data_IF_471270718842
#
_entry.id   IF_471270718842
#
_cell.length_a   1.000
_cell.length_b   1.000
_cell.length_c   1.000
_cell.angle_alpha   90.00
_cell.angle_beta   90.00
_cell.angle_gamma   90.00
#
_symmetry.space_group_name_H-M   'P 1'
#
loop_
_entity.id
_entity.type
_entity.pdbx_description
1 polymer ?
#
# COMPACT_ATOMS: atom_id res chain seq x y z
N UNK A 1 -22.94 8.97 -11.36
CA UNK A 1 -22.57 8.45 -9.96
C UNK A 1 -21.63 9.16 -9.22
N UNK A 2 -21.32 9.88 -8.12
CA UNK A 2 -20.24 10.28 -7.64
C UNK A 2 -19.11 9.30 -7.20
N UNK A 3 -17.92 9.69 -7.14
CA UNK A 3 -16.44 8.83 -6.68
C UNK A 3 -16.70 8.48 -5.58
N UNK A 4 -16.19 7.51 -4.98
CA UNK A 4 -15.82 6.97 -4.03
C UNK A 4 -14.98 7.86 -3.22
N UNK A 5 -15.05 8.25 -1.77
CA UNK A 5 -13.65 8.63 -1.48
C UNK A 5 -12.44 8.11 -1.16
N UNK A 6 -11.21 8.18 -1.54
CA UNK A 6 -10.25 7.76 -1.10
C UNK A 6 -9.94 8.89 -0.24
N UNK A 7 -9.87 7.95 1.18
CA UNK A 7 -9.57 8.41 2.71
C UNK A 7 -7.74 9.03 2.45
N UNK A 8 -7.06 9.25 1.84
CA UNK A 8 -5.76 9.93 1.41
C UNK A 8 -5.60 10.31 3.08
N UNK A 9 -3.92 9.90 3.48
CA UNK A 9 -3.87 10.65 4.66
C UNK A 9 -3.20 12.46 4.07
N UNK A 10 -4.06 13.35 5.08
CA UNK A 10 -3.80 14.45 4.76
C UNK A 10 -2.78 15.17 5.19
N UNK A 11 -1.38 14.29 5.93
CA UNK A 11 -0.02 14.78 6.31
C UNK A 11 0.59 13.34 6.61
N UNK A 12 1.93 13.25 5.39
CA UNK A 12 2.90 11.80 6.01
C UNK A 12 3.45 12.20 7.05
N UNK A 13 4.17 11.08 7.58
CA UNK A 13 5.20 11.13 8.73
C UNK A 13 6.30 11.32 7.87
N UNK A 14 7.38 11.86 8.95
CA UNK A 14 8.70 11.85 8.65
C UNK A 14 9.43 10.50 9.42
N UNK A 15 10.09 9.80 9.00
CA UNK A 15 10.76 8.96 9.56
C UNK A 15 11.96 9.14 9.84
N UNK A 16 12.16 8.59 11.54
CA UNK A 16 13.53 8.81 12.44
C UNK A 16 14.32 7.55 12.19
N UNK A 17 15.75 7.92 12.08
CA UNK A 17 16.66 6.74 11.68
C UNK A 17 16.79 5.88 12.70
N UNK A 18 16.55 6.02 14.21
CA UNK A 18 16.13 5.31 15.49
C UNK A 18 15.22 4.20 14.73
N UNK A 19 14.36 4.45 13.53
CA UNK A 19 13.24 3.45 13.45
C UNK A 19 13.32 2.26 12.54
N UNK A 20 14.71 3.19 11.63
CA UNK A 20 14.75 1.56 10.18
C UNK A 20 15.02 0.48 10.58
N UNK A 21 15.84 0.16 11.64
CA UNK A 21 15.92 -1.28 11.94
C UNK A 21 14.72 -2.05 12.30
N UNK A 22 13.95 -1.96 13.16
CA UNK A 22 12.49 -2.50 13.33
C UNK A 22 11.10 -2.52 12.11
N UNK A 23 11.65 -1.37 11.36
CA UNK A 23 10.78 -1.00 10.37
C UNK A 23 11.48 -2.48 9.39
N UNK A 24 12.39 -2.41 8.91
CA UNK A 24 13.55 -3.18 7.80
C UNK A 24 12.79 -4.90 8.41
N UNK A 25 13.50 -5.22 9.75
CA UNK A 25 13.29 -6.62 10.43
C UNK A 25 11.25 -6.24 9.95
N UNK A 26 10.80 -6.14 10.46
CA UNK A 26 9.34 -6.06 9.99
C UNK A 26 9.20 -5.98 8.58
N UNK A 27 9.50 -6.01 8.11
CA UNK A 27 9.43 -5.80 6.26
C UNK A 27 9.04 -5.03 5.65
N UNK A 28 8.49 -3.60 6.49
CA UNK A 28 8.09 -2.63 6.13
C UNK A 28 8.60 -0.98 5.89
N UNK A 29 10.10 -1.23 5.70
CA UNK A 29 10.66 -0.01 5.31
C UNK A 29 10.61 0.26 3.73
N UNK A 30 10.42 -0.55 3.24
CA UNK A 30 10.73 0.01 1.97
C UNK A 30 9.23 0.63 1.49
N UNK A 31 7.80 0.20 2.21
CA UNK A 31 6.55 0.59 2.26
C UNK A 31 6.55 1.98 2.55
N UNK A 32 7.02 1.92 4.16
CA UNK A 32 6.73 2.99 4.64
C UNK A 32 7.67 4.33 4.26
N UNK A 33 8.60 4.37 3.59
CA UNK A 33 9.23 5.39 2.57
C UNK A 33 8.51 5.61 1.28
N UNK A 34 7.49 5.23 0.88
CA UNK A 34 6.29 5.61 0.00
C UNK A 34 5.74 6.25 0.21
N UNK A 35 5.23 6.60 1.57
CA UNK A 35 4.68 7.55 2.19
C UNK A 35 5.15 8.40 3.09
N UNK A 36 6.30 8.24 3.01
CA UNK A 36 7.23 9.29 3.96
C UNK A 36 7.03 11.24 3.92
N UNK A 37 7.03 11.78 4.36
CA UNK A 37 6.84 13.23 4.00
C UNK A 37 8.70 13.60 4.20
N UNK A 38 8.87 14.42 3.02
CA UNK A 38 10.25 14.84 2.54
C UNK A 38 10.03 16.02 1.56
N UNK A 39 10.72 17.64 1.98
CA UNK A 39 10.39 19.01 1.65
C UNK A 39 10.44 18.76 0.70
N UNK A 40 10.47 18.59 -0.12
CA UNK A 40 10.56 18.60 -1.52
C UNK A 40 9.98 17.54 -2.48
N UNK A 41 9.08 16.47 -2.18
CA UNK A 41 8.69 15.90 -2.83
C UNK A 41 7.09 15.82 -2.19
N UNK A 42 5.84 15.80 -2.82
CA UNK A 42 4.66 16.27 -2.28
C UNK A 42 3.91 14.88 -1.57
N UNK A 43 3.24 15.14 -0.95
CA UNK A 43 2.45 14.06 -0.72
C UNK A 43 1.84 13.43 -1.93
N UNK A 44 1.83 11.85 -2.41
CA UNK A 44 0.99 11.22 -3.07
C UNK A 44 -0.30 11.96 -3.00
N UNK A 45 -1.75 12.10 -3.50
CA UNK A 45 -2.66 12.50 -3.50
C UNK A 45 -3.33 11.77 -4.07
N UNK A 46 -4.36 10.37 -3.76
CA UNK A 46 -5.12 9.24 -4.44
C UNK A 46 -6.55 9.71 -5.40
N UNK A 47 -6.48 9.35 -6.57
CA UNK A 47 -7.52 10.08 -7.59
C UNK A 47 -9.02 9.25 -7.26
N UNK A 48 -9.43 9.88 -6.43
CA UNK A 48 -10.84 9.19 -6.32
C UNK A 48 -11.28 8.82 -7.27
N UNK A 49 -11.21 10.18 -8.64
CA UNK A 49 -12.26 9.50 -10.07
C UNK A 49 -11.94 8.18 -10.79
N UNK A 50 -10.39 8.31 -10.66
CA UNK A 50 -9.80 7.13 -11.26
C UNK A 50 -9.69 5.97 -10.84
N UNK A 51 -9.55 5.88 -8.97
CA UNK A 51 -9.95 4.38 -8.89
C UNK A 51 -11.21 4.33 -8.80
N UNK A 52 -12.33 4.82 -8.30
CA UNK A 52 -13.95 4.72 -8.59
C UNK A 52 -14.18 3.93 -9.93
N UNK A 53 -13.45 4.73 -11.20
CA UNK A 53 -13.66 4.29 -12.60
C UNK A 53 -12.85 3.01 -12.39
N UNK A 54 -12.03 2.58 -12.17
CA UNK A 54 -11.49 0.93 -11.86
C UNK A 54 -12.61 0.40 -11.30
N UNK A 55 -12.66 0.65 -9.90
CA UNK A 55 -13.50 -0.17 -8.64
C UNK A 55 -15.10 -0.51 -10.18
N UNK A 56 -15.47 0.18 -10.54
CA UNK A 56 -16.68 -0.11 -11.62
C UNK A 56 -16.71 -0.95 -12.31
N UNK A 57 -15.60 -1.30 -13.29
CA UNK A 57 -14.69 -2.25 -13.87
C UNK A 57 -14.64 -3.48 -13.25
N UNK A 58 -14.39 -3.90 -11.31
CA UNK A 58 -14.09 -5.10 -10.45
C UNK A 58 -15.39 -5.88 -10.77
N UNK A 59 -15.30 -7.10 -11.32
CA UNK A 59 -16.19 -7.69 -10.99
C UNK A 59 -16.26 -8.92 -10.39
N UNK A 60 -17.03 -9.12 -8.68
CA UNK A 60 -16.64 -9.59 -7.54
C UNK A 60 -16.22 -11.27 -8.04
N UNK A 61 -17.07 -12.00 -9.29
CA UNK A 61 -17.36 -13.51 -9.55
C UNK A 61 -15.98 -13.79 -9.98
N UNK A 62 -14.76 -12.62 -10.89
CA UNK A 62 -14.14 -12.97 -11.27
C UNK A 62 -12.65 -12.56 -10.56
N UNK A 63 -12.76 -11.67 -9.36
CA UNK A 63 -12.02 -11.04 -8.80
C UNK A 63 -11.01 -10.75 -9.37
N UNK A 64 -11.29 -9.57 -10.87
CA UNK A 64 -10.81 -9.03 -12.14
C UNK A 64 -11.20 -7.59 -11.98
N UNK A 65 -10.81 -6.82 -12.88
CA UNK A 65 -10.91 -5.64 -13.75
C UNK A 65 -11.30 -6.27 -14.84
N UNK A 66 -12.62 -5.90 -15.68
CA UNK A 66 -13.31 -6.21 -16.97
C UNK A 66 -13.12 -4.93 -17.77
N UNK A 67 -12.28 -5.05 -18.37
CA UNK A 67 -11.71 -4.39 -19.93
C UNK A 67 -12.07 -4.39 -21.42
N UNK A 68 -12.46 -3.62 -21.99
CA UNK A 68 -12.93 -3.75 -23.57
C UNK A 68 -11.85 -4.83 -24.64
N UNK A 69 -10.62 -4.89 -23.78
CA UNK A 69 -9.48 -5.92 -24.50
C UNK A 69 -9.26 -7.31 -23.16
N UNK A 70 -10.12 -7.28 -22.48
CA UNK A 70 -10.12 -8.62 -21.39
C UNK A 70 -9.82 -8.13 -19.88
N UNK A 71 -9.37 -9.25 -19.11
CA UNK A 71 -9.19 -9.22 -17.54
C UNK A 71 -8.07 -8.49 -17.69
N UNK A 72 -7.65 -8.11 -16.29
CA UNK A 72 -6.30 -7.61 -15.56
C UNK A 72 -6.69 -7.53 -14.15
N UNK A 73 -5.74 -7.82 -13.16
CA UNK A 73 -5.44 -7.60 -11.47
C UNK A 73 -4.62 -6.89 -10.69
N UNK A 74 -4.55 -6.63 -9.92
CA UNK A 74 -3.61 -6.35 -9.25
C UNK A 74 -3.06 -7.70 -8.47
N UNK A 75 -1.64 -7.95 -8.62
CA UNK A 75 -0.92 -9.38 -8.10
C UNK A 75 0.01 -9.43 -6.88
N UNK A 76 0.12 -10.25 -6.60
CA UNK A 76 1.42 -10.68 -5.98
C UNK A 76 2.80 -9.60 -6.31
N UNK A 77 3.11 -9.50 -7.99
CA UNK A 77 3.87 -9.14 -8.18
C UNK A 77 3.71 -7.50 -8.34
N UNK A 78 2.63 -7.11 -8.47
CA UNK A 78 2.53 -5.98 -8.34
C UNK A 78 2.60 -5.12 -6.87
N UNK A 79 2.48 -6.09 -5.81
CA UNK A 79 2.55 -5.55 -4.11
C UNK A 79 4.10 -5.58 -4.23
N UNK A 80 4.92 -6.51 -4.55
CA UNK A 80 5.98 -6.46 -4.34
C UNK A 80 6.70 -5.69 -4.57
N UNK A 81 6.59 -5.56 -6.47
CA UNK A 81 7.27 -4.78 -7.48
C UNK A 81 7.05 -2.88 -6.99
N UNK A 82 5.50 -2.69 -6.52
CA UNK A 82 5.39 -1.31 -6.49
C UNK A 82 5.65 -1.30 -4.91
N UNK A 83 5.05 -1.86 -3.82
CA UNK A 83 5.20 -1.97 -2.56
C UNK A 83 6.28 -2.03 -1.80
N UNK A 84 7.65 -3.16 -2.17
CA UNK A 84 8.10 -3.56 -1.51
C UNK A 84 7.74 -3.77 -0.68
N UNK A 85 7.13 -5.11 -0.27
CA UNK A 85 5.93 -5.74 1.60
C UNK A 85 6.28 -7.21 0.91
N UNK A 86 6.85 -7.84 1.96
CA UNK A 86 7.26 -9.32 2.05
C UNK A 86 5.59 -9.72 1.79
N UNK A 87 5.64 -10.93 0.62
CA UNK A 87 5.11 -12.42 0.27
C UNK A 87 5.09 -13.60 1.11
N UNK A 88 6.11 -13.87 1.96
CA UNK A 88 6.41 -14.99 2.88
C UNK A 88 6.29 -14.34 4.15
N UNK A 89 6.01 -15.18 5.11
CA UNK A 89 5.84 -14.95 6.64
C UNK A 89 4.07 -15.08 7.06
N UNK A 90 4.18 -15.45 8.79
CA UNK A 90 2.81 -15.66 8.74
C UNK A 90 1.50 -14.69 8.22
N UNK A 91 0.38 -14.86 7.96
CA UNK A 91 -0.83 -14.47 7.97
C UNK A 91 -1.23 -13.54 8.96
N UNK A 92 -1.46 -12.14 8.44
CA UNK A 92 -2.32 -11.16 9.64
C UNK A 92 -3.73 -11.59 9.84
N UNK A 93 -4.13 -12.12 10.98
CA UNK A 93 -5.34 -12.48 11.44
C UNK A 93 -5.65 -13.62 12.24
N UNK A 94 -6.54 -14.11 12.95
CA UNK A 94 -7.86 -12.92 12.65
C UNK A 94 -6.80 -11.74 13.99
N UNK A 95 -7.70 -10.32 13.30
CA UNK A 95 -6.97 -9.48 14.42
C UNK A 95 -8.33 -9.32 15.60
N UNK A 96 -7.36 -9.15 16.92
CA UNK A 96 -8.81 -8.84 17.99
C UNK A 96 -8.09 -7.64 18.71
N UNK A 97 -9.28 -7.03 19.24
CA UNK A 97 -8.69 -5.80 20.28
C UNK A 97 -8.29 -6.42 21.66
N UNK A 98 -7.38 -5.71 21.83
CA UNK A 98 -6.91 -6.14 23.64
C UNK A 98 -8.22 -5.40 24.85
N UNK A 99 -8.81 -6.54 25.24
CA UNK A 99 -9.41 -5.77 26.41
C UNK A 99 -8.37 -5.04 27.08
N UNK A 100 -9.56 -3.76 27.22
CA UNK A 100 -8.59 -2.82 27.89
C UNK A 100 -7.70 -1.43 27.32
N UNK A 101 -7.81 -1.45 26.40
CA UNK A 101 -6.98 -1.03 25.35
C UNK A 101 -6.95 0.47 25.37
N UNK A 102 -7.80 1.02 25.66
CA UNK A 102 -8.00 2.16 26.13
C UNK A 102 -7.34 2.49 27.11
N UNK A 103 -6.90 2.27 28.25
CA UNK A 103 -6.63 2.28 29.92
C UNK A 103 -4.97 1.92 29.20
N UNK A 104 -4.81 0.85 28.54
CA UNK A 104 -3.39 0.44 28.56
C UNK A 104 -2.92 1.77 27.37
N UNK A 105 -3.18 1.82 26.34
CA UNK A 105 -3.00 3.03 25.85
C UNK A 105 -2.67 4.60 26.65
N UNK A 106 -3.72 4.94 27.13
CA UNK A 106 -3.50 6.18 27.91
C UNK A 106 -2.51 6.18 28.99
N UNK A 107 -1.92 5.02 29.69
CA UNK A 107 -1.09 4.67 30.51
C UNK A 107 -0.02 4.65 29.69
N UNK A 108 0.14 4.05 28.95
CA UNK A 108 1.39 3.62 27.83
C UNK A 108 2.14 4.86 27.42
N UNK A 109 1.62 6.05 26.89
CA UNK A 109 1.87 7.36 26.53
C UNK A 109 1.61 8.34 27.53
N UNK A 110 1.51 8.04 29.10
CA UNK A 110 1.14 8.89 29.43
C UNK A 110 3.02 9.27 30.05
N UNK A 111 2.85 10.54 29.86
CA UNK A 111 4.25 11.77 30.40
C UNK A 111 5.10 11.71 28.73
N UNK A 112 4.85 11.03 27.96
CA UNK A 112 6.05 10.98 26.72
C UNK A 112 5.89 12.44 26.21
N UNK A 113 5.10 13.05 26.16
CA UNK A 113 4.91 14.37 26.20
C UNK A 113 4.11 15.46 27.17
N UNK A 114 4.40 16.40 27.74
CA UNK A 114 4.00 16.87 29.08
C UNK A 114 2.86 17.61 28.48
N UNK A 115 2.89 18.45 27.31
CA UNK A 115 1.95 19.24 27.19
C UNK A 115 -0.05 18.74 26.38
N UNK A 116 0.89 17.30 26.07
CA UNK A 116 -0.74 16.72 25.33
C UNK A 116 -1.64 15.77 26.99
N UNK A 117 -3.14 15.96 26.63
CA UNK A 117 -3.81 15.69 27.31
C UNK A 117 -4.36 13.90 27.09
N UNK A 118 -5.00 13.62 27.92
CA UNK A 118 -5.75 12.00 28.04
C UNK A 118 -5.89 11.69 26.46
N UNK A 119 -5.52 10.40 26.06
CA UNK A 119 -5.96 10.03 24.70
C UNK A 119 -7.64 10.44 24.33
N UNK A 120 -7.30 10.76 23.40
CA UNK A 120 -8.98 11.05 22.39
C UNK A 120 -9.29 10.18 21.91
N UNK A 121 -10.36 8.96 21.89
CA UNK A 121 -10.87 7.88 21.11
C UNK A 121 -12.13 8.18 20.60
N UNK A 122 -12.39 6.62 19.71
CA UNK A 122 -13.91 6.42 19.93
C UNK A 122 -14.02 4.83 20.16
N UNK A 123 -15.43 4.31 19.79
CA UNK A 123 -15.86 2.96 20.21
C UNK A 123 -14.52 2.03 19.22
N UNK A 124 -14.12 2.16 18.27
CA UNK A 124 -13.19 1.72 16.87
C UNK A 124 -11.61 1.94 17.43
N UNK A 125 -11.15 2.83 18.50
CA UNK A 125 -9.80 2.71 18.36
C UNK A 125 -9.28 4.07 18.60
N UNK A 126 -8.08 4.85 18.83
CA UNK A 126 -7.67 6.07 19.23
C UNK A 126 -7.75 6.70 18.06
N UNK A 127 -7.75 8.14 18.31
CA UNK A 127 -8.22 9.38 17.20
C UNK A 127 -6.99 9.60 16.55
N UNK A 128 -6.95 9.93 15.49
CA UNK A 128 -5.86 10.15 14.55
C UNK A 128 -5.19 11.59 14.92
N UNK A 129 -6.31 12.72 15.19
CA UNK A 129 -5.44 13.77 15.68
C UNK A 129 -4.93 13.56 17.03
N UNK A 130 -4.95 12.83 17.66
CA UNK A 130 -4.09 12.32 18.81
C UNK A 130 -2.98 11.70 18.60
N UNK A 131 -3.04 10.78 17.96
CA UNK A 131 -1.59 10.27 17.48
C UNK A 131 -1.21 10.94 16.78
N UNK A 132 -1.31 11.63 16.28
CA UNK A 132 -0.65 13.23 15.26
C UNK A 132 0.57 13.64 15.92
N UNK A 133 0.12 14.35 17.30
CA UNK A 133 0.71 14.60 18.93
C UNK A 133 1.82 13.82 18.77
N UNK A 134 2.46 12.82 18.47
CA UNK A 134 3.50 11.68 18.51
C UNK A 134 4.04 11.77 17.18
N UNK A 135 3.82 12.62 16.71
CA UNK A 135 5.19 12.85 15.03
C UNK A 135 6.59 13.57 15.87
N UNK A 136 7.32 12.84 15.04
CA UNK A 136 8.84 13.52 15.76
C UNK A 136 8.79 14.73 15.82
N UNK A 137 8.41 15.52 14.84
CA UNK A 137 8.74 17.31 14.48
C UNK A 137 7.95 17.89 15.89
N UNK A 138 6.97 17.12 16.74
CA UNK A 138 6.15 17.36 17.78
C UNK A 138 7.15 17.34 18.92
N UNK A 139 7.85 16.55 18.90
CA UNK A 139 9.47 17.03 19.56
C UNK A 139 10.76 17.32 19.62
N UNK A 140 10.40 18.03 18.68
CA UNK A 140 11.47 19.21 17.90
C UNK A 140 12.99 18.82 16.91
N UNK A 141 12.16 17.00 16.72
CA UNK A 141 13.32 16.62 15.54
C UNK A 141 13.44 17.55 14.20
N UNK A 142 14.44 17.60 13.90
CA UNK A 142 15.85 17.17 14.48
C UNK A 142 16.88 17.91 15.50
N UNK A 143 15.93 19.35 15.94
CA UNK A 143 17.01 20.09 16.46
C UNK A 143 17.38 19.57 17.79
N UNK A 144 15.77 18.87 18.60
CA UNK A 144 16.15 18.26 19.59
C UNK A 144 16.54 16.83 19.55
N UNK A 145 17.23 16.26 20.88
CA UNK A 145 17.30 14.61 20.76
C UNK A 145 15.96 14.18 21.32
N UNK A 146 15.65 12.96 21.19
CA UNK A 146 14.24 12.52 21.38
C UNK A 146 15.27 11.64 22.77
N UNK A 147 14.04 11.37 23.70
CA UNK A 147 14.63 9.97 25.14
C UNK A 147 14.42 8.58 24.12
N UNK A 148 14.53 7.78 24.41
CA UNK A 148 14.37 6.00 23.84
C UNK A 148 12.81 6.00 23.95
N UNK A 149 11.97 6.32 25.28
CA UNK A 149 10.49 5.91 25.40
C UNK A 149 10.02 6.86 24.26
N UNK A 150 10.57 8.10 23.99
CA UNK A 150 9.85 9.44 23.26
C UNK A 150 10.07 8.43 21.79
N UNK A 151 11.18 7.94 21.15
CA UNK A 151 11.35 7.10 20.17
C UNK A 151 10.18 6.12 19.20
N UNK A 152 10.51 4.98 20.57
CA UNK A 152 9.85 4.12 20.69
C UNK A 152 8.20 4.21 20.43
N UNK A 153 7.92 4.97 21.04
CA UNK A 153 6.49 5.81 21.36
C UNK A 153 5.66 6.33 20.46
N UNK A 154 6.91 7.41 20.04
CA UNK A 154 6.30 7.89 18.49
C UNK A 154 6.23 6.86 17.14
N UNK A 155 7.43 6.04 17.04
CA UNK A 155 6.90 4.66 16.21
C UNK A 155 5.89 3.95 16.76
N UNK A 156 5.43 3.58 17.58
CA UNK A 156 4.14 2.47 18.01
C UNK A 156 3.25 3.62 16.96
N UNK A 157 3.13 5.00 17.02
CA UNK A 157 1.88 5.81 17.15
C UNK A 157 1.95 5.78 15.55
N UNK A 158 3.08 6.01 14.87
CA UNK A 158 3.27 5.64 13.53
C UNK A 158 3.03 4.09 12.65
N UNK A 159 3.23 3.31 13.63
CA UNK A 159 2.90 1.98 12.87
C UNK A 159 1.25 1.83 12.74
N UNK A 160 0.50 1.86 14.26
CA UNK A 160 -0.76 2.84 13.81
C UNK A 160 -1.66 3.47 13.08
N UNK A 161 -0.68 4.30 12.69
CA UNK A 161 -0.79 5.01 11.37
C UNK A 161 -0.55 4.35 9.76
N UNK A 162 0.39 3.95 9.88
CA UNK A 162 0.99 3.36 8.14
C UNK A 162 -0.43 2.03 8.34
N UNK A 163 -0.55 1.11 9.34
CA UNK A 163 -1.56 0.58 9.37
C UNK A 163 -2.81 0.65 8.89
N UNK A 164 -3.49 1.44 10.17
CA UNK A 164 -4.78 2.05 9.61
C UNK A 164 -5.12 3.36 8.64
N UNK A 165 -4.35 4.15 8.12
CA UNK A 165 -4.63 5.31 7.19
C UNK A 165 -3.71 4.59 6.05
N UNK A 166 -2.70 3.86 5.71
CA UNK A 166 -2.13 3.05 4.38
C UNK A 166 -2.58 2.34 3.72
N UNK A 167 -2.35 1.08 4.70
CA UNK A 167 -1.88 -0.20 3.98
C UNK A 167 -3.37 -0.49 4.18
N UNK A 168 -4.40 -0.44 5.53
CA UNK A 168 -5.83 -1.23 5.39
C UNK A 168 -6.59 -0.02 5.92
N UNK A 169 -6.65 0.87 5.15
CA UNK A 169 -7.93 1.99 4.71
C UNK A 169 -9.21 1.52 5.05
N UNK A 170 -9.64 1.77 6.14
CA UNK A 170 -11.26 1.54 6.34
C UNK A 170 -12.21 2.71 5.89
N UNK A 171 -13.67 2.45 6.47
CA UNK A 171 -14.76 3.31 6.68
C UNK A 171 -14.59 4.71 8.14
N UNK A 172 -13.59 4.23 9.16
CA UNK A 172 -13.77 5.07 9.65
C UNK A 172 -12.21 6.15 9.60
N UNK A 173 -13.36 7.92 9.43
CA UNK A 173 -12.55 8.70 9.10
C UNK A 173 -11.46 8.96 9.94
N UNK A 174 -11.46 9.39 10.98
CA UNK A 174 -10.89 9.73 12.35
C UNK A 174 -9.81 9.15 12.86
N UNK A 175 -10.13 7.72 13.16
CA UNK A 175 -9.80 6.84 14.20
C UNK A 175 -9.09 5.73 13.39
N UNK A 176 -8.54 4.85 14.10
CA UNK A 176 -7.27 3.98 13.91
C UNK A 176 -8.27 2.70 14.81
N UNK A 177 -8.40 1.56 14.09
CA UNK A 177 -8.86 -0.01 14.50
C UNK A 177 -7.84 -0.25 15.71
N UNK A 178 -8.12 -0.40 16.70
CA UNK A 178 -7.57 -0.22 18.39
C UNK A 178 -7.14 -1.99 17.97
N UNK A 179 -7.34 -2.86 17.01
CA UNK A 179 -6.96 -4.20 16.42
C UNK A 179 -5.18 -4.30 16.02
N UNK A 180 -5.16 -2.86 15.47
CA UNK A 180 -3.60 -3.06 15.43
C UNK A 180 -2.46 -2.53 16.50
N UNK A 181 -2.77 -2.20 17.59
CA UNK A 181 -2.24 -2.04 18.49
C UNK A 181 -1.55 -2.79 18.92
N UNK A 182 -1.71 -4.42 18.88
CA UNK A 182 -0.44 -5.28 19.37
C UNK A 182 0.83 -5.63 18.32
N UNK A 183 0.18 -5.06 17.33
CA UNK A 183 1.35 -5.39 16.09
C UNK A 183 2.04 -4.44 16.35
N UNK A 184 1.90 -3.08 16.42
CA UNK A 184 2.04 -1.86 16.70
C UNK A 184 3.25 -2.10 17.47
N UNK A 185 2.51 -2.27 18.62
CA UNK A 185 3.70 -2.71 19.84
C UNK A 185 4.73 -3.10 19.96
N UNK A 186 4.60 -4.87 19.24
CA UNK A 186 5.35 -5.48 19.18
C UNK A 186 6.60 -5.33 18.36
N UNK A 187 6.35 -4.50 17.46
CA UNK A 187 7.48 -3.53 16.29
C UNK A 187 8.21 -2.64 16.53
N UNK A 188 6.94 -1.92 17.40
CA UNK A 188 8.25 -0.61 18.34
C UNK A 188 8.69 -1.39 19.20
N UNK A 189 8.40 -1.93 19.92
CA UNK A 189 9.75 -2.82 21.54
C UNK A 189 10.53 -3.76 20.97
N UNK A 190 10.34 -4.24 19.70
CA UNK A 190 11.39 -4.89 19.44
C UNK A 190 12.93 -4.19 19.62
N UNK A 191 14.11 -5.23 20.03
CA UNK A 191 15.39 -4.64 20.71
C UNK A 191 16.39 -5.44 19.21
N UNK A 192 15.63 -6.68 18.47
CA UNK A 192 16.08 -7.50 17.82
C UNK A 192 15.27 -8.11 16.95
N UNK A 193 16.04 -8.48 15.69
CA UNK A 193 14.98 -8.70 14.55
C UNK A 193 14.37 -10.26 14.72
N UNK A 194 14.68 -11.29 16.08
CA UNK A 194 13.87 -12.39 16.15
C UNK A 194 13.08 -12.03 16.96
N UNK A 195 12.51 -10.91 17.68
CA UNK A 195 11.95 -10.55 18.60
C UNK A 195 10.12 -9.98 17.54
N UNK A 196 10.80 -10.13 16.23
CA UNK A 196 9.79 -9.58 15.50
C UNK A 196 8.58 -10.97 14.73
N UNK A 197 7.72 -10.90 14.49
CA UNK A 197 6.80 -12.34 13.53
C UNK A 197 7.21 -11.53 12.43
N UNK A 198 7.46 -12.28 11.51
CA UNK A 198 7.45 -11.92 10.00
C UNK A 198 6.12 -12.33 9.36
N UNK A 199 5.87 -11.10 8.85
CA UNK A 199 4.57 -11.40 8.35
C UNK A 199 4.29 -11.03 6.51
N UNK A 200 3.26 -12.14 6.29
CA UNK A 200 3.16 -11.72 4.54
C UNK A 200 2.03 -10.36 4.32
N UNK A 201 2.94 -9.49 4.56
CA UNK A 201 2.05 -7.71 4.25
C UNK A 201 1.97 -7.72 3.18
N UNK A 202 2.41 -8.18 1.68
CA UNK A 202 2.12 -8.22 0.89
C UNK A 202 0.50 -9.43 0.32
N UNK A 203 0.21 -9.97 0.63
CA UNK A 203 -0.27 -10.65 0.75
C UNK A 203 -1.73 -10.25 1.40
N UNK A 204 -2.01 -9.81 2.74
CA UNK A 204 -2.88 -9.18 3.55
C UNK A 204 -3.24 -7.94 2.96
N UNK A 205 -2.11 -7.12 2.54
CA UNK A 205 -2.63 -5.81 1.36
C UNK A 205 -3.23 -6.34 0.19
N UNK A 206 -2.98 -7.08 -0.54
CA UNK A 206 -3.99 -7.71 -1.77
C UNK A 206 -5.05 -8.10 -1.36
N UNK A 207 -5.12 -9.10 -0.24
CA UNK A 207 -6.73 -9.40 0.27
C UNK A 207 -7.66 -8.32 0.73
N UNK A 208 -6.86 -7.52 1.70
CA UNK A 208 -7.96 -6.22 1.81
C UNK A 208 -7.98 -5.80 1.19
N UNK A 209 -7.25 -5.37 -0.17
CA UNK A 209 -7.67 -4.34 -1.54
C UNK A 209 -8.76 -5.05 -2.39
N UNK A 210 -8.22 -6.57 -2.35
CA UNK A 210 -9.43 -7.08 -3.45
C UNK A 210 -11.01 -6.94 -2.61
N UNK A 211 -10.50 -7.24 -1.64
CA UNK A 211 -11.80 -7.44 -0.42
C UNK A 211 -12.77 -6.17 -0.58
N UNK A 212 -12.12 -4.92 -0.81
CA UNK A 212 -12.39 -3.52 -0.69
C UNK A 212 -12.65 -2.93 -2.01
N UNK A 213 -12.09 -3.80 -3.31
CA UNK A 213 -12.97 -3.50 -4.39
C UNK A 213 -14.47 -4.61 -4.64
N UNK A 214 -14.13 -5.58 -4.35
CA UNK A 214 -16.12 -6.62 -3.81
C UNK A 214 -16.59 -5.68 -3.15
N UNK A 215 -16.59 -4.92 -2.14
CA UNK A 215 -17.57 -3.90 -0.92
C UNK A 215 -17.49 -2.63 -2.34
N UNK A 216 -16.85 -2.26 -2.56
CA UNK A 216 -16.65 -0.61 -2.99
C UNK A 216 -17.83 -1.35 -4.13
N UNK A 217 -17.58 -1.83 -5.19
CA UNK A 217 -18.06 -1.67 -6.74
C UNK A 217 -19.95 -2.23 -6.35
N UNK A 218 -20.23 -2.46 -5.01
CA UNK A 218 -21.63 -2.71 -4.63
C UNK A 218 -22.36 -1.63 -3.70
N UNK A 219 -21.34 -0.65 -3.60
CA UNK A 219 -21.45 0.91 -2.92
C UNK A 219 -22.35 1.68 -3.49
N UNK A 220 -23.73 2.53 -3.10
CA UNK A 220 -24.42 3.55 -3.90
C UNK A 220 -24.77 4.64 -3.14
N UNK A 221 -23.96 4.70 -2.05
CA UNK A 221 -24.86 5.65 -0.95
C UNK A 221 -23.12 6.62 -0.93
N UNK A 222 -23.70 8.16 -0.62
CA UNK A 222 -23.18 9.34 -0.99
C UNK A 222 -21.78 9.09 0.34
N UNK A 223 -20.94 9.85 -0.28
CA UNK A 223 -19.85 9.84 0.82
C UNK A 223 -19.45 8.24 1.29
N UNK A 224 -19.11 6.91 0.57
CA UNK A 224 -18.97 5.82 0.70
C UNK A 224 -17.29 5.76 0.35
N UNK A 225 -16.11 5.24 1.09
CA UNK A 225 -14.95 5.27 0.89
C UNK A 225 -14.89 4.10 0.44
N UNK A 226 -13.74 4.03 -0.28
CA UNK A 226 -12.92 3.05 -0.77
C UNK A 226 -11.86 2.58 0.09
N UNK A 227 -11.85 1.02 0.76
CA UNK A 227 -11.37 0.22 1.86
C UNK A 227 -10.18 -0.52 1.15
N UNK A 228 -9.27 -0.87 1.99
CA UNK A 228 -8.20 -1.67 1.36
C UNK A 228 -6.83 -0.94 1.86
N UNK A 229 -5.89 -0.83 0.27
CA UNK A 229 -4.88 -0.11 -0.28
C UNK A 229 -5.34 0.87 -1.19
N UNK A 230 -5.73 2.05 -1.33
CA UNK A 230 -5.73 2.75 -2.69
C UNK A 230 -4.44 3.45 -2.89
N UNK A 231 -3.28 3.08 -2.24
CA UNK A 231 -2.25 3.41 -3.02
C UNK A 231 -1.66 2.18 -3.73
N UNK A 232 -1.66 1.69 -3.33
CA UNK A 232 -1.72 0.05 -4.54
C UNK A 232 -2.44 -0.02 -5.84
N UNK A 233 -3.81 0.26 -6.12
CA UNK A 233 -4.72 0.79 -6.94
C UNK A 233 -4.37 1.79 -7.82
N UNK A 234 -3.91 2.70 -6.82
CA UNK A 234 -3.32 4.16 -7.64
C UNK A 234 -2.05 4.26 -8.46
N UNK A 235 -0.71 2.92 -7.59
CA UNK A 235 0.20 2.62 -8.00
C UNK A 235 0.48 1.76 -9.81
N UNK A 236 -0.70 0.75 -9.08
CA UNK A 236 -0.89 -0.03 -10.29
C UNK A 236 -1.54 0.27 -11.78
N UNK A 237 -2.39 0.93 -11.28
CA UNK A 237 -2.69 1.92 -12.38
C UNK A 237 -2.46 2.70 -13.24
N UNK A 238 -1.26 3.60 -12.68
CA UNK A 238 -0.13 3.97 -13.57
C UNK A 238 1.02 2.85 -13.90
N UNK A 239 1.26 2.15 -13.33
CA UNK A 239 2.28 0.86 -13.75
C UNK A 239 1.71 0.27 -15.24
N UNK A 240 0.25 0.65 -15.43
CA UNK A 240 -0.10 -0.49 -16.51
C UNK A 240 -1.02 0.34 -17.50
N UNK A 241 -1.37 1.27 -17.18
CA UNK A 241 -1.95 2.23 -18.29
C UNK A 241 -1.86 3.95 -18.28
N UNK A 242 -1.46 5.39 -19.51
CA UNK A 242 -1.50 5.79 -19.33
C UNK A 242 -2.25 7.07 -18.73
N UNK A 243 -3.32 6.26 -18.33
CA UNK A 243 -4.59 6.57 -17.66
C UNK A 243 -4.83 7.56 -16.49
N UNK A 244 -4.48 8.81 -16.27
CA UNK A 244 -3.99 9.82 -15.19
C UNK A 244 -2.16 9.46 -14.71
N UNK A 245 -1.97 9.16 -15.24
CA UNK A 245 -0.28 8.85 -14.76
C UNK A 245 0.74 10.22 -15.01
N UNK A 246 0.91 10.52 -14.24
CA UNK A 246 2.19 11.68 -14.39
C UNK A 246 3.48 11.71 -14.88
N UNK A 247 3.71 12.42 -15.27
CA UNK A 247 4.84 12.55 -16.39
C UNK A 247 6.12 12.92 -14.67
N UNK A 248 6.90 12.22 -14.83
CA UNK A 248 8.54 12.25 -14.18
C UNK A 248 9.61 13.07 -14.79
N UNK A 249 10.07 13.75 -13.88
CA UNK A 249 11.10 15.05 -14.64
C UNK A 249 12.47 13.90 -15.01
N UNK A 250 13.09 14.25 -15.37
CA UNK A 250 14.50 13.73 -15.18
C UNK A 250 15.84 14.48 -14.58
N UNK A 251 16.02 13.45 -13.64
CA UNK A 251 17.46 14.35 -12.81
C UNK A 251 16.80 13.73 -11.23
N UNK A 252 15.12 13.81 -11.52
CA UNK A 252 14.56 13.74 -9.96
C UNK A 252 14.99 12.11 -9.37
N UNK A 253 16.50 11.78 -9.11
CA UNK A 253 16.60 10.60 -8.58
C UNK A 253 16.65 10.71 -7.04
N UNK A 254 16.24 9.54 -6.29
CA UNK A 254 16.26 9.50 -4.79
C UNK A 254 18.26 9.74 -4.96
N UNK A 255 18.42 9.89 -3.70
CA UNK A 255 19.76 10.88 -3.74
C UNK A 255 20.78 9.04 -3.47
N UNK A 256 21.88 9.05 -3.51
CA UNK A 256 22.67 7.68 -3.14
C UNK A 256 22.65 7.46 -1.78
N UNK A 257 22.41 8.06 -1.07
CA UNK A 257 22.14 8.19 0.69
C UNK A 257 21.20 6.45 0.64
N UNK A 258 20.24 6.47 -0.39
CA UNK A 258 18.92 5.66 0.05
C UNK A 258 19.42 3.79 -0.79
N UNK A 259 20.69 3.86 -0.24
CA UNK A 259 21.57 2.56 -0.83
C UNK A 259 21.89 2.02 0.59
N UNK A 260 21.31 1.17 1.01
CA UNK A 260 22.02 0.59 2.24
C UNK A 260 22.28 -0.82 1.43
N UNK A 261 23.48 -1.34 2.81
CA UNK A 261 24.36 -2.57 2.13
C UNK A 261 23.74 -3.72 1.60
N UNK A 262 22.43 -3.85 2.65
CA UNK A 262 21.82 -4.63 2.58
C UNK A 262 20.65 -4.87 1.17
N UNK A 263 20.39 -3.96 0.71
CA UNK A 263 19.66 -3.48 -0.56
C UNK A 263 17.88 -3.21 0.03
N UNK A 264 17.59 -2.92 1.20
CA UNK A 264 16.37 -3.01 1.42
C UNK A 264 16.23 -1.84 1.80
N UNK A 265 16.60 -0.75 2.01
CA UNK A 265 16.26 0.45 1.93
C UNK A 265 16.81 1.06 0.76
N UNK A 266 16.28 1.02 -0.63
CA UNK A 266 15.98 1.45 -1.78
C UNK A 266 15.07 1.56 -2.34
N UNK A 267 14.95 2.30 -3.27
CA UNK A 267 13.47 2.64 -4.43
C UNK A 267 12.95 1.41 -4.64
N UNK A 268 11.70 1.29 -4.38
CA UNK A 268 10.77 0.73 -5.47
C UNK A 268 10.23 0.91 -6.43
N UNK A 269 9.15 0.31 -7.40
CA UNK A 269 9.09 0.49 -8.59
C UNK A 269 8.08 1.51 -8.31
N UNK A 270 7.21 1.84 -7.29
CA UNK A 270 6.26 2.67 -6.97
C UNK A 270 6.62 4.01 -6.43
N UNK A 271 8.30 4.09 -6.15
CA UNK A 271 9.19 4.65 -6.25
C UNK A 271 9.05 5.90 -7.09
N UNK A 272 8.97 5.51 -8.61
CA UNK A 272 8.64 6.31 -9.62
C UNK A 272 7.98 7.85 -9.38
N UNK A 273 6.37 7.29 -8.88
CA UNK A 273 5.87 8.39 -8.50
C UNK A 273 5.56 9.25 -7.19
N UNK A 274 6.69 8.03 -6.25
CA UNK A 274 6.03 8.79 -4.62
C UNK A 274 7.26 9.63 -4.24
N UNK A 275 8.51 9.24 -4.86
CA UNK A 275 9.84 9.77 -4.21
C UNK A 275 10.56 11.00 -5.57
N UNK A 276 9.28 11.35 -6.35
CA UNK A 276 10.00 11.91 -7.37
C UNK A 276 9.08 13.20 -7.95
N UNK A 277 9.11 14.02 -8.34
CA UNK A 277 8.36 15.35 -8.84
C UNK A 277 7.71 14.66 -10.11
N UNK A 278 6.05 14.93 -9.37
CA UNK A 278 5.33 14.54 -10.52
C UNK A 278 4.81 15.58 -11.21
N UNK A 279 4.54 15.37 -12.61
CA UNK A 279 3.97 16.58 -13.17
C UNK A 279 2.78 16.35 -14.07
N UNK A 280 1.75 16.88 -14.06
CA UNK A 280 0.68 16.71 -15.03
C UNK A 280 0.35 18.21 -15.55
N UNK A 281 -0.13 17.26 -17.04
CA UNK A 281 0.03 18.39 -18.45
C UNK A 281 -1.18 19.12 -18.08
N UNK A 282 -0.78 20.31 -18.81
CA UNK A 282 -2.39 21.15 -18.64
C UNK A 282 -3.56 20.98 -18.83
N UNK A 283 -3.73 19.78 -19.67
CA UNK A 283 -4.41 18.96 -20.51
C UNK A 283 -5.05 17.59 -19.71
N UNK A 284 -4.54 17.37 -19.03
CA UNK A 284 -4.47 15.86 -17.92
C UNK A 284 -5.48 15.93 -17.29
N UNK A 285 -6.25 15.39 -17.16
CA UNK A 285 -7.70 15.68 -16.25
C UNK A 285 -7.29 14.63 -15.17
N UNK A 286 -8.21 14.86 -14.19
CA UNK A 286 -7.78 14.66 -12.44
C UNK A 286 -9.09 14.91 -11.58
N UNK A 287 -9.18 14.02 -11.43
CA UNK A 287 -10.54 13.75 -10.14
C UNK A 287 -11.87 13.94 -10.89
N UNK A 288 -12.19 13.35 -12.39
CA UNK A 288 -13.20 13.77 -13.27
C UNK A 288 -13.59 12.41 -13.78
N UNK A 289 -14.27 11.85 -12.92
CA UNK A 289 -14.94 10.53 -13.47
C UNK A 289 -15.22 9.92 -14.44
N UNK A 290 -16.03 11.14 -15.27
CA UNK A 290 -16.73 10.80 -16.79
C UNK A 290 -15.61 10.38 -17.44
N UNK A 291 -14.63 11.59 -17.35
CA UNK A 291 -13.54 11.66 -18.51
C UNK A 291 -12.54 10.38 -18.59
N UNK A 292 -12.68 10.03 -17.00
CA UNK A 292 -11.64 8.94 -17.14
C UNK A 292 -13.11 7.64 -17.59
N UNK A 293 -13.53 7.45 -17.24
CA UNK A 293 -14.96 6.21 -17.91
C UNK A 293 -14.49 6.46 -19.11
N UNK A 294 -14.74 7.64 -20.16
CA UNK A 294 -14.13 7.71 -21.16
C UNK A 294 -12.95 7.34 -21.74
N UNK A 295 -12.20 7.84 -21.22
CA UNK A 295 -10.93 7.34 -21.44
C UNK A 295 -10.31 5.89 -21.78
N UNK A 296 -10.95 5.20 -20.73
CA UNK A 296 -10.82 3.37 -20.52
C UNK A 296 -11.64 3.06 -21.69
N UNK A 297 -13.10 3.48 -21.62
CA UNK A 297 -13.85 2.92 -22.81
C UNK A 297 -13.17 3.13 -24.07
N UNK A 298 -12.01 4.06 -24.58
CA UNK A 298 -11.45 4.40 -25.49
C UNK A 298 -9.95 3.27 -25.72
N UNK A 299 -9.46 3.00 -24.43
CA UNK A 299 -8.63 2.40 -24.30
C UNK A 299 -8.00 1.32 -25.03
N UNK A 300 -6.88 1.16 -26.07
CA UNK A 300 -6.60 0.22 -26.88
C UNK A 300 -5.75 -0.29 -26.27
N UNK A 301 -5.60 -2.09 -26.35
CA UNK A 301 -4.95 -2.83 -25.84
C UNK A 301 -3.13 -2.67 -26.46
N UNK A 302 -3.35 -2.10 -27.15
CA UNK A 302 -1.60 -1.72 -27.72
C UNK A 302 -1.15 -0.52 -26.95
N UNK A 303 -2.29 -0.22 -26.03
CA UNK A 303 -1.50 1.17 -25.02
C UNK A 303 -1.24 1.01 -23.41
N UNK A 304 -1.55 -0.46 -23.16
CA UNK A 304 -1.80 -1.16 -22.03
C UNK A 304 -0.09 -2.15 -21.92
N UNK A 305 0.44 -1.64 -20.97
CA UNK A 305 1.84 -2.10 -20.38
C UNK A 305 1.41 -3.09 -19.78
N UNK A 306 1.38 -4.13 -20.23
CA UNK A 306 1.87 -6.26 -19.95
C UNK A 306 2.69 -6.40 -18.78
N UNK A 307 4.01 -5.70 -18.92
CA UNK A 307 4.78 -6.55 -18.04
C UNK A 307 6.02 -4.93 -17.93
N UNK A 308 5.44 -4.24 -17.02
CA UNK A 308 5.90 -2.94 -16.59
C UNK A 308 6.75 -3.15 -15.90
N UNK A 309 8.01 -4.22 -15.02
CA UNK A 309 8.36 -4.48 -14.77
C UNK A 309 9.86 -5.71 -15.03
N UNK A 310 9.90 -5.62 -16.80
CA UNK A 310 10.66 -5.84 -17.44
C UNK A 310 11.99 -5.70 -16.94
N UNK A 311 13.37 -6.45 -16.94
CA UNK A 311 14.61 -5.98 -16.83
C UNK A 311 14.83 -4.83 -17.50
N UNK A 312 14.97 -4.54 -18.57
CA UNK A 312 14.90 -3.26 -19.25
C UNK A 312 14.49 -2.42 -18.29
N UNK A 313 13.12 -2.42 -18.29
CA UNK A 313 12.08 -1.05 -17.81
C UNK A 313 12.55 -1.33 -15.84
N UNK A 314 13.17 -1.94 -15.50
CA UNK A 314 13.77 -1.75 -14.22
C UNK A 314 15.40 -1.42 -14.40
N UNK A 315 15.69 -1.64 -14.94
CA UNK A 315 17.63 -1.19 -15.24
C UNK A 315 16.99 0.69 -16.10
N UNK A 316 15.94 0.87 -16.80
CA UNK A 316 15.93 2.01 -17.07
C UNK A 316 15.71 3.29 -16.28
N UNK A 317 14.33 2.71 -15.14
CA UNK A 317 13.73 3.17 -13.94
C UNK A 317 14.65 3.24 -13.04
N UNK A 318 15.76 2.58 -12.99
CA UNK A 318 16.49 2.89 -11.49
C UNK A 318 17.75 2.01 -11.74
N UNK A 319 19.19 2.88 -12.45
CA UNK A 319 20.30 2.10 -12.75
C UNK A 319 20.91 1.43 -11.44
N UNK A 320 20.86 1.90 -10.52
CA UNK A 320 21.71 1.70 -8.83
C UNK A 320 20.85 0.03 -8.96
N UNK A 321 19.57 0.15 -9.48
CA UNK A 321 18.65 -1.12 -8.84
C UNK A 321 17.82 -0.67 -7.70
N UNK A 322 17.10 -1.91 -7.81
CA UNK A 322 15.60 -1.86 -6.88
C UNK A 322 16.17 -2.13 -5.34
N UNK A 323 14.70 -2.29 -4.53
CA UNK A 323 15.16 -2.95 -3.53
C UNK A 323 14.96 -4.41 -3.37
N UNK A 324 15.55 -5.29 -2.51
CA UNK A 324 15.63 -6.74 -2.90
C UNK A 324 14.64 -7.39 -2.31
N UNK A 325 13.91 -6.49 -2.02
CA UNK A 325 12.04 -6.88 -1.27
C UNK A 325 11.12 -6.71 -2.48
N UNK A 326 11.37 -6.08 -3.23
CA UNK A 326 10.57 -5.92 -4.84
C UNK A 326 10.87 -7.77 -5.47
N UNK A 327 12.07 -9.01 -5.43
CA UNK A 327 12.41 -9.56 -6.16
C UNK A 327 12.57 -10.73 -5.12
N UNK A 328 12.81 -10.80 -4.28
CA UNK A 328 12.85 -11.75 -2.84
C UNK A 328 12.50 -12.92 -2.96
N UNK A 329 10.87 -12.62 -2.86
CA UNK A 329 9.83 -13.04 -2.80
C UNK A 329 8.61 -13.43 -4.46
N UNK A 330 9.50 -13.43 -5.44
CA UNK A 330 9.50 -14.00 -6.82
C UNK A 330 8.52 -15.08 -7.17
N UNK A 331 9.14 -15.94 -6.31
CA UNK A 331 8.43 -17.57 -6.46
C UNK A 331 7.46 -17.52 -5.62
N UNK A 332 6.53 -16.61 -5.35
CA UNK A 332 5.37 -16.98 -4.62
C UNK A 332 4.30 -15.50 -5.76
N UNK A 333 4.51 -15.00 -6.74
CA UNK A 333 4.17 -14.14 -7.59
C UNK A 333 2.68 -14.68 -8.50
N UNK A 334 2.96 -16.24 -8.64
CA UNK A 334 2.18 -16.72 -9.45
C UNK A 334 1.55 -18.07 -8.00
N UNK A 335 1.33 -18.21 -7.28
CA UNK A 335 0.92 -18.70 -6.10
C UNK A 335 -0.11 -18.96 -6.25
N UNK A 336 -0.70 -20.47 -6.46
CA UNK A 336 -2.22 -20.57 -6.23
C UNK A 336 -2.68 -20.17 -5.10
N UNK A 337 -1.57 -20.03 -4.22
CA UNK A 337 -2.29 -20.12 -2.05
C UNK A 337 -3.19 -19.30 -2.17
N UNK A 338 -4.61 -19.05 -1.01
CA UNK A 338 -5.67 -18.27 -0.95
C UNK A 338 -4.74 -17.19 0.23
N UNK A 339 -5.15 -16.07 -0.33
CA UNK A 339 -4.34 -14.65 0.60
C UNK A 339 -5.37 -14.26 1.49
N UNK A 340 -4.63 -13.96 2.94
CA UNK A 340 -5.31 -13.74 3.91
C UNK A 340 -5.08 -12.86 4.76
N UNK A 341 -6.02 -11.88 5.13
CA UNK A 341 -6.39 -10.37 5.76
C UNK A 341 -7.54 -10.46 7.05
N UNK A 342 -6.76 -10.66 8.22
CA UNK A 342 -8.26 -10.98 9.65
C UNK A 342 -8.88 -12.24 9.15
N UNK A 343 -10.79 -12.14 9.07
CA UNK A 343 -10.82 -13.00 8.96
C UNK A 343 -11.41 -13.24 7.44
N UNK A 344 -10.97 -12.75 6.14
CA UNK A 344 -10.50 -12.76 5.22
C UNK A 344 -10.19 -13.10 4.41
N UNK A 345 -10.62 -14.86 3.45
CA UNK A 345 -9.09 -15.23 2.61
C UNK A 345 -10.17 -14.67 1.42
N UNK A 346 -9.33 -14.45 0.62
CA UNK A 346 -9.02 -13.81 -1.07
C UNK A 346 -8.43 -15.49 -1.67
N UNK A 347 -9.03 -15.17 -2.87
CA UNK A 347 -8.18 -16.31 -3.99
C UNK A 347 -7.72 -15.42 -5.21
N UNK A 348 -6.72 -15.47 -6.00
CA UNK A 348 -6.11 -14.60 -6.69
C UNK A 348 -6.83 -15.72 -8.16
N UNK A 349 -7.50 -15.13 -9.20
CA UNK A 349 -7.67 -15.57 -10.36
C UNK A 349 -6.81 -15.60 -11.35
N UNK A 350 -5.65 -16.17 -10.97
CA UNK A 350 -3.99 -16.08 -11.69
C UNK A 350 -4.21 -16.57 -13.25
N UNK A 351 -5.20 -17.02 -13.34
CA UNK A 351 -5.58 -17.63 -14.84
C UNK A 351 -6.21 -16.68 -16.20
N UNK A 352 -6.68 -15.94 -14.89
CA UNK A 352 -7.60 -14.65 -15.99
C UNK A 352 -6.75 -13.73 -16.18
N UNK A 353 -5.19 -13.78 -15.75
CA UNK A 353 -4.32 -12.27 -16.04
C UNK A 353 -3.25 -12.81 -16.32
N UNK A 354 -2.72 -13.76 -17.35
CA UNK A 354 -1.53 -14.57 -17.67
C UNK A 354 -0.79 -13.71 -18.27
N UNK A 355 -1.23 -12.78 -19.00
CA UNK A 355 -0.64 -11.51 -20.10
C UNK A 355 -0.08 -10.35 -19.40
N UNK A 356 -0.45 -10.56 -17.54
CA UNK A 356 0.53 -9.08 -17.07
C UNK A 356 2.00 -10.33 -16.42
N UNK A 357 2.01 -11.45 -16.93
CA UNK A 357 3.13 -12.30 -16.71
C UNK A 357 4.09 -12.75 -18.15
N UNK A 358 3.42 -12.68 -19.24
CA UNK A 358 4.21 -12.34 -20.74
C UNK A 358 3.24 -13.78 -21.41
N UNK A 359 2.92 -14.68 -20.90
CA UNK A 359 1.67 -15.85 -21.10
C UNK A 359 0.34 -15.57 -21.60
N UNK A 360 0.37 -16.77 -22.47
CA UNK A 360 -0.71 -17.03 -23.12
C UNK A 360 -2.28 -16.76 -21.98
N UNK A 361 -3.07 -16.41 -22.25
CA UNK A 361 -4.56 -16.55 -21.40
C UNK A 361 -5.57 -16.68 -22.75
N UNK A 362 -6.70 -17.94 -21.65
CA UNK A 362 -7.70 -18.46 -22.68
C UNK A 362 -8.74 -17.19 -22.01
N UNK A 363 -9.64 -17.31 -23.34
CA UNK A 363 -10.75 -16.36 -23.09
C UNK A 363 -11.68 -16.74 -22.23
N UNK A 364 -11.85 -18.13 -22.13
CA UNK A 364 -12.36 -18.65 -20.53
C UNK A 364 -11.62 -19.57 -19.64
N UNK A 365 -10.94 -19.14 -18.78
CA UNK A 365 -9.56 -19.84 -18.17
C UNK A 365 -10.76 -20.74 -17.22
N UNK A 366 -10.59 -22.05 -16.68
CA UNK A 366 -11.25 -22.31 -16.07
C UNK A 366 -11.15 -22.36 -14.24
N UNK A 367 -12.02 -22.87 -13.78
CA UNK A 367 -11.74 -22.27 -12.14
C UNK A 367 -10.22 -22.67 -11.71
N UNK A 368 -9.93 -21.95 -10.56
CA UNK A 368 -8.61 -21.74 -10.08
C UNK A 368 -8.04 -23.34 -9.94
N UNK A 369 -8.97 -24.15 -9.25
CA UNK A 369 -9.16 -25.53 -8.85
C UNK A 369 -8.40 -26.87 -10.03
N UNK A 370 -8.50 -26.33 -11.48
CA UNK A 370 -8.42 -27.03 -12.23
C UNK A 370 -6.68 -26.42 -13.18
N UNK A 371 -6.22 -27.80 -13.30
CA UNK A 371 -5.08 -26.93 -13.97
C UNK A 371 -5.65 -26.66 -15.47
N UNK A 372 -4.26 -25.88 -15.76
CA UNK A 372 -4.14 -25.29 -17.42
C UNK A 372 -3.80 -26.00 -18.17
N UNK A 373 -4.24 -26.03 -19.07
CA UNK A 373 -3.59 -26.81 -20.73
C UNK A 373 -2.10 -26.53 -20.76
N UNK A 374 -1.04 -27.39 -21.01
CA UNK A 374 0.43 -27.42 -21.14
C UNK A 374 0.44 -25.94 -22.26
N UNK A 375 -0.24 -25.56 -23.43
CA UNK A 375 -0.22 -25.04 -24.22
C UNK A 375 -0.49 -23.58 -23.78
N UNK A 376 -0.48 -23.53 -22.78
CA UNK A 376 -0.99 -22.04 -22.38
C UNK A 376 0.37 -21.39 -21.33
N UNK A 377 1.49 -21.99 -20.96
CA UNK A 377 2.46 -21.78 -19.91
C UNK A 377 3.94 -21.52 -21.05
N UNK A 378 3.53 -22.32 -22.44
CA UNK A 378 4.72 -22.02 -23.28
C UNK A 378 4.71 -20.72 -23.74
#
# INVERSE_FOLDING_TARGET
>A
MEPLQTRTPKKNWMIHPQWEDRLKWAGLLPFARLVEARDHISRLNYDAALITCLVDRWRPETRTFHFRWGEMAPTLQDVSMLLGLPLAGEPIGPLEETVGWMHNMDARFQGVRADVGPMTFAAHGPRQAWLHEFQIEQFGFPDVPMTAVQITRSLEAYLMWLLGKTMFTDNHGNTISARYIPIAQEIAEATEAEHIIQRSWGSAVLAATYRGMCKGCQLTSHGSGIVGCPLLLQLWSWARFPIGRPEIRDGSWPPDELYDAERIDMPTFGSLWTSRKRHFGHNQLRNCYPAFTEQFDLLLESDVTWEPYSEDHRDEAYPGGISNMCTRDWAYWMTKAKIIFDIFVEEMSQQRVMRQFGQRQLIEPPPPTVPLPPRVHA
#
